data_IF_746112984428
#
_entry.id   IF_746112984428
#
_cell.length_a   1.000
_cell.length_b   1.000
_cell.length_c   1.000
_cell.angle_alpha   90.00
_cell.angle_beta   90.00
_cell.angle_gamma   90.00
#
_symmetry.space_group_name_H-M   'P 1'
#
loop_
_entity.id
_entity.type
_entity.pdbx_description
1 polymer ?
#
# COMPACT_ATOMS: atom_id res chain seq x y z
N UNK A 1 34.40 23.96 38.67
CA UNK A 1 34.68 22.24 39.02
C UNK A 1 33.94 21.74 37.66
N UNK A 2 34.44 20.82 36.64
CA UNK A 2 33.96 20.61 35.40
C UNK A 2 33.22 19.08 35.17
N UNK A 3 32.34 18.71 34.47
CA UNK A 3 31.88 17.03 34.61
C UNK A 3 31.97 16.81 33.13
N UNK A 4 32.31 15.88 32.19
CA UNK A 4 32.50 15.43 30.55
C UNK A 4 31.35 14.17 30.69
N UNK A 5 30.73 14.40 30.27
CA UNK A 5 29.78 13.40 29.69
C UNK A 5 30.30 12.72 28.73
N UNK A 6 30.22 11.44 28.61
CA UNK A 6 30.19 10.91 26.77
C UNK A 6 29.29 9.63 26.90
N UNK A 7 28.43 9.51 25.77
CA UNK A 7 27.45 8.96 25.35
C UNK A 7 27.64 7.56 24.33
N UNK A 8 27.20 6.75 24.09
CA UNK A 8 27.74 5.58 23.38
C UNK A 8 26.36 4.64 23.38
N UNK A 9 26.24 3.75 21.82
CA UNK A 9 25.34 2.99 21.57
C UNK A 9 25.77 2.04 22.63
N UNK A 10 23.88 1.06 23.41
CA UNK A 10 24.49 0.10 24.24
C UNK A 10 25.09 -1.28 23.51
N UNK A 11 25.52 -1.38 22.63
CA UNK A 11 26.23 -2.47 21.79
C UNK A 11 27.73 -2.39 21.81
N UNK A 12 28.24 -0.83 22.39
CA UNK A 12 29.66 -0.73 22.49
C UNK A 12 30.12 -0.78 23.93
N UNK A 13 28.76 -1.31 24.55
CA UNK A 13 29.33 -1.91 26.11
C UNK A 13 30.56 -2.44 26.72
N UNK A 14 30.52 -3.38 26.02
CA UNK A 14 31.68 -4.52 26.28
C UNK A 14 32.95 -3.73 26.00
N UNK A 15 33.18 -2.85 24.99
CA UNK A 15 34.39 -2.67 24.60
C UNK A 15 34.73 -1.43 25.25
N UNK A 16 33.68 0.00 25.54
CA UNK A 16 33.64 0.82 26.62
C UNK A 16 34.30 0.92 27.88
N UNK A 17 33.62 -0.82 28.86
CA UNK A 17 34.02 -1.14 29.79
C UNK A 17 35.54 -1.33 29.84
N UNK A 18 35.67 -2.24 28.92
CA UNK A 18 37.36 -2.93 28.72
C UNK A 18 38.19 -1.78 28.96
N UNK A 19 37.90 -0.85 27.55
CA UNK A 19 39.22 0.11 27.66
C UNK A 19 39.15 1.24 29.37
N UNK A 20 38.07 1.47 29.41
CA UNK A 20 37.88 2.05 31.40
C UNK A 20 38.77 1.48 32.09
N UNK A 21 38.28 0.10 32.74
CA UNK A 21 38.57 -0.62 33.44
C UNK A 21 40.09 -1.03 33.08
N UNK A 22 41.24 -0.61 32.08
CA UNK A 22 42.09 -0.32 32.18
C UNK A 22 42.83 0.86 32.72
N UNK A 23 42.36 1.79 32.81
CA UNK A 23 42.72 3.08 33.18
C UNK A 23 42.25 3.61 34.56
N UNK A 24 40.98 3.09 35.11
CA UNK A 24 39.71 3.49 36.09
C UNK A 24 39.34 2.54 37.01
N UNK A 25 39.34 2.92 38.41
CA UNK A 25 38.64 2.02 39.71
C UNK A 25 37.20 2.10 39.32
N UNK A 26 36.39 1.13 38.65
CA UNK A 26 35.12 1.35 38.48
C UNK A 26 34.32 0.24 39.45
N UNK A 27 33.61 0.11 40.08
CA UNK A 27 32.84 -0.76 40.85
C UNK A 27 31.38 -0.86 40.67
N UNK A 28 30.99 -2.19 40.58
CA UNK A 28 29.50 -1.86 40.21
C UNK A 28 28.51 -1.47 41.39
N UNK A 29 27.86 -0.81 40.73
CA UNK A 29 26.49 0.09 41.81
C UNK A 29 25.22 0.15 41.25
N UNK A 30 24.76 -0.93 41.40
CA UNK A 30 23.35 -0.63 40.57
C UNK A 30 22.68 0.20 41.43
N UNK A 31 22.27 1.32 41.02
CA UNK A 31 21.28 1.92 41.46
C UNK A 31 20.26 2.79 40.28
N UNK A 32 18.85 2.49 40.24
CA UNK A 32 17.70 2.63 39.86
C UNK A 32 17.15 4.45 40.02
N UNK A 33 17.16 5.53 39.19
CA UNK A 33 17.10 6.50 38.94
C UNK A 33 15.32 6.42 38.77
N UNK A 34 15.07 7.45 38.10
CA UNK A 34 13.31 7.82 37.67
C UNK A 34 13.79 7.58 36.30
N UNK A 35 14.48 8.02 35.86
CA UNK A 35 14.64 7.85 33.94
C UNK A 35 16.13 6.61 34.03
N UNK A 36 17.13 6.83 34.73
CA UNK A 36 18.53 6.47 34.47
C UNK A 36 18.78 5.15 35.13
N UNK A 37 19.46 4.53 35.31
CA UNK A 37 20.40 3.20 36.17
C UNK A 37 21.65 3.43 35.95
N UNK A 38 22.12 3.87 37.18
CA UNK A 38 23.64 3.20 37.50
C UNK A 38 24.09 1.86 37.44
N UNK A 39 25.17 1.87 37.21
CA UNK A 39 25.68 0.64 36.66
C UNK A 39 27.08 0.35 37.02
N UNK A 40 27.79 1.10 37.35
CA UNK A 40 29.14 1.31 38.44
C UNK A 40 28.99 2.70 38.34
N UNK A 41 30.04 2.78 39.80
CA UNK A 41 30.66 3.81 40.31
C UNK A 41 31.70 3.89 40.89
N UNK A 42 32.96 4.60 40.81
CA UNK A 42 34.06 4.85 40.80
C UNK A 42 34.75 6.57 40.67
N UNK A 43 36.32 6.02 40.20
CA UNK A 43 36.32 7.56 39.42
C UNK A 43 35.69 8.07 38.37
N UNK A 44 34.73 6.66 37.89
CA UNK A 44 33.96 7.72 37.03
C UNK A 44 32.52 6.81 36.97
N UNK A 45 31.95 7.59 36.72
CA UNK A 45 30.22 7.08 36.51
C UNK A 45 29.64 6.43 35.17
N UNK A 46 29.25 5.25 35.52
CA UNK A 46 28.83 4.29 33.85
C UNK A 46 27.26 4.31 34.29
N UNK A 47 26.74 4.80 33.82
CA UNK A 47 24.62 4.58 33.66
C UNK A 47 24.40 4.02 32.32
N UNK A 48 22.96 4.12 32.29
CA UNK A 48 22.14 3.37 31.30
C UNK A 48 20.84 4.57 31.31
N UNK A 49 20.57 4.61 30.07
CA UNK A 49 19.38 5.23 29.51
C UNK A 49 18.53 5.15 28.34
N UNK A 50 17.43 3.91 28.41
CA UNK A 50 17.32 2.93 27.20
C UNK A 50 18.16 2.08 26.76
N UNK A 51 18.52 2.22 25.02
CA UNK A 51 19.76 1.47 24.52
C UNK A 51 21.13 2.55 24.28
N UNK A 52 21.18 3.57 25.16
CA UNK A 52 22.20 4.55 25.27
C UNK A 52 23.29 4.24 26.67
N UNK A 53 23.79 4.32 26.37
CA UNK A 53 25.44 4.06 27.68
C UNK A 53 25.97 5.28 27.90
N UNK A 54 25.87 6.13 29.49
CA UNK A 54 26.66 7.60 29.80
C UNK A 54 27.64 7.32 30.64
N UNK A 55 28.67 7.66 30.47
CA UNK A 55 29.60 7.76 31.26
C UNK A 55 30.08 9.34 31.55
N UNK A 56 30.00 9.52 33.08
CA UNK A 56 30.45 10.93 33.76
C UNK A 56 31.86 10.70 34.56
N UNK A 57 32.55 11.69 34.23
CA UNK A 57 34.18 11.90 34.40
C UNK A 57 34.33 13.26 35.34
N UNK A 58 35.10 13.69 36.25
CA UNK A 58 35.73 14.90 36.33
C UNK A 58 36.94 15.43 35.58
N UNK A 59 37.08 14.37 34.69
CA UNK A 59 38.75 14.77 34.08
C UNK A 59 38.29 14.30 32.77
N UNK A 60 39.26 14.94 31.68
CA UNK A 60 38.35 14.57 29.64
C UNK A 60 39.39 13.04 29.87
N UNK A 61 38.70 12.55 29.24
CA UNK A 61 39.07 11.22 28.89
C UNK A 61 38.87 11.09 27.22
N UNK A 62 39.87 10.43 27.42
CA UNK A 62 40.41 10.04 25.26
C UNK A 62 39.95 8.84 25.68
N UNK A 63 39.15 8.43 24.63
CA UNK A 63 39.16 7.24 24.52
C UNK A 63 39.12 6.69 22.74
N UNK A 64 39.20 5.19 22.24
CA UNK A 64 39.47 4.92 20.90
C UNK A 64 38.32 4.82 20.74
N UNK A 65 36.92 4.54 21.04
CA UNK A 65 35.88 4.57 20.58
C UNK A 65 35.02 5.89 20.37
N UNK A 66 34.72 6.44 19.22
CA UNK A 66 33.86 7.98 18.91
C UNK A 66 33.05 7.68 19.73
N UNK A 67 32.48 8.61 21.06
CA UNK A 67 31.07 8.77 21.45
C UNK A 67 30.08 9.24 20.66
N UNK A 68 28.94 9.17 20.60
CA UNK A 68 27.79 9.22 20.06
C UNK A 68 27.98 11.26 19.73
N UNK A 69 27.98 11.56 21.03
CA UNK A 69 27.68 12.77 21.88
C UNK A 69 28.80 12.94 22.95
N UNK A 70 29.07 14.32 23.12
CA UNK A 70 29.87 14.53 23.92
C UNK A 70 29.10 16.01 24.97
N UNK A 71 29.05 16.09 26.42
CA UNK A 71 28.49 17.18 27.06
C UNK A 71 29.74 17.14 28.10
N UNK A 72 30.07 19.11 28.07
CA UNK A 72 30.63 19.22 28.69
C UNK A 72 30.11 20.41 30.27
N UNK A 73 30.39 20.07 31.20
CA UNK A 73 29.27 21.05 32.23
C UNK A 73 30.02 21.62 33.06
N UNK A 74 30.49 22.63 33.13
CA UNK A 74 31.61 23.86 34.24
C UNK A 74 30.34 24.32 34.92
N UNK A 75 31.36 23.86 36.26
CA UNK A 75 30.23 24.48 37.23
C UNK A 75 30.89 25.92 37.56
N UNK A 76 30.39 27.00 37.45
CA UNK A 76 30.60 28.82 37.05
C UNK A 76 29.54 29.44 37.68
N UNK A 77 30.10 30.69 38.17
CA UNK A 77 28.98 31.61 38.05
C UNK A 77 29.04 32.79 37.49
N UNK A 78 27.91 33.46 36.59
CA UNK A 78 28.51 34.61 36.12
C UNK A 78 27.05 35.33 35.46
N UNK A 79 27.41 35.95 34.43
CA UNK A 79 26.56 37.36 33.71
C UNK A 79 25.85 36.81 32.71
N UNK A 80 24.54 36.42 32.65
CA UNK A 80 23.82 36.04 31.45
C UNK A 80 23.29 34.44 31.71
N UNK A 81 23.41 34.68 32.60
CA UNK A 81 22.19 32.60 32.98
C UNK A 81 21.10 33.13 33.18
N UNK A 82 20.75 31.88 32.20
CA UNK A 82 19.06 31.78 32.60
C UNK A 82 18.38 30.68 33.42
N UNK A 83 17.43 31.12 34.56
CA UNK A 83 17.13 30.64 35.39
C UNK A 83 16.48 28.88 35.02
N UNK A 84 16.82 28.13 36.07
CA UNK A 84 15.87 26.44 36.08
C UNK A 84 16.11 26.03 37.13
N UNK A 85 14.74 24.99 37.56
CA UNK A 85 14.27 24.59 38.85
C UNK A 85 15.54 24.23 39.83
N UNK A 86 16.82 23.17 39.64
CA UNK A 86 17.88 23.53 40.26
C UNK A 86 18.96 24.96 39.87
N UNK A 87 18.98 26.06 39.72
CA UNK A 87 19.68 27.08 39.56
C UNK A 87 19.76 27.11 38.26
N UNK A 88 20.79 27.91 37.76
CA UNK A 88 20.81 28.50 36.57
C UNK A 88 21.92 28.16 35.37
N UNK A 89 21.89 28.48 34.16
CA UNK A 89 22.60 27.76 33.47
C UNK A 89 22.60 28.56 32.17
N UNK A 90 23.55 28.04 31.78
CA UNK A 90 24.74 29.11 30.24
C UNK A 90 25.34 28.44 29.13
N UNK A 91 24.34 28.43 28.30
CA UNK A 91 24.91 27.71 27.04
C UNK A 91 26.35 28.37 26.21
N UNK A 92 27.28 27.68 26.13
CA UNK A 92 28.73 28.90 25.43
C UNK A 92 28.58 27.97 24.17
N UNK A 93 28.74 26.33 23.74
CA UNK A 93 28.36 25.85 22.77
C UNK A 93 27.56 24.89 22.56
N UNK A 94 26.56 25.05 21.22
CA UNK A 94 25.58 24.15 20.97
C UNK A 94 25.94 23.29 19.86
N UNK A 95 26.91 21.93 19.81
CA UNK A 95 27.24 21.68 18.61
C UNK A 95 26.48 20.27 18.89
N UNK A 96 26.47 19.35 17.56
CA UNK A 96 26.06 17.92 17.59
C UNK A 96 26.86 17.39 18.62
N UNK A 97 28.08 17.39 18.35
CA UNK A 97 29.21 16.70 18.63
C UNK A 97 29.45 17.14 20.15
N UNK A 98 29.11 18.17 20.49
CA UNK A 98 30.29 18.78 21.86
C UNK A 98 29.13 19.88 21.81
N UNK A 99 28.61 19.62 23.53
CA UNK A 99 28.14 20.79 24.01
C UNK A 99 28.45 21.15 25.58
N UNK A 100 28.76 22.63 25.03
CA UNK A 100 29.47 23.18 26.90
C UNK A 100 28.37 24.03 27.65
N UNK A 101 28.31 23.50 28.56
CA UNK A 101 27.48 23.77 29.76
C UNK A 101 27.86 24.35 30.72
N UNK A 102 27.43 25.80 31.04
CA UNK A 102 28.12 26.16 31.91
C UNK A 102 27.01 26.92 33.30
N UNK A 103 26.98 26.05 34.31
CA UNK A 103 25.88 25.29 35.44
C UNK A 103 26.37 26.37 37.35
N UNK A 104 25.37 27.28 37.49
CA UNK A 104 25.30 27.50 38.95
C UNK A 104 24.29 26.97 39.03
N UNK A 105 24.92 25.72 40.16
CA UNK A 105 23.91 24.73 40.79
C UNK A 105 24.56 23.68 41.72
N UNK A 106 23.96 23.45 42.78
CA UNK A 106 24.16 22.62 43.84
C UNK A 106 24.13 21.14 43.21
N UNK A 107 25.16 20.31 43.69
CA UNK A 107 24.95 18.94 43.18
C UNK A 107 24.38 18.51 43.61
N UNK A 108 23.29 17.57 42.87
CA UNK A 108 22.11 16.33 43.59
C UNK A 108 22.62 15.26 42.43
N UNK A 109 22.48 14.05 42.70
CA UNK A 109 22.11 13.09 41.88
C UNK A 109 20.56 12.98 40.72
N UNK A 110 19.82 13.72 41.52
CA UNK A 110 18.44 13.75 40.40
C UNK A 110 18.79 14.81 38.97
N UNK A 111 19.63 15.74 39.73
CA UNK A 111 20.19 16.39 38.24
C UNK A 111 21.00 15.59 37.78
N UNK A 112 22.34 15.40 38.34
CA UNK A 112 23.38 15.34 37.41
C UNK A 112 23.47 13.59 37.26
N UNK A 113 22.91 12.52 37.66
CA UNK A 113 22.65 11.02 37.22
C UNK A 113 21.76 10.52 36.44
N UNK A 114 20.75 11.91 36.54
CA UNK A 114 19.30 11.11 36.24
C UNK A 114 18.68 12.20 34.91
N UNK A 115 18.52 13.42 35.63
CA UNK A 115 17.93 14.23 34.34
C UNK A 115 18.86 14.87 33.03
N UNK A 116 19.67 15.14 33.25
CA UNK A 116 21.03 15.63 32.62
C UNK A 116 21.40 14.76 31.13
N UNK A 117 21.74 13.50 31.63
CA UNK A 117 21.97 12.30 31.11
C UNK A 117 20.57 11.57 29.87
N UNK A 118 19.45 11.41 30.91
CA UNK A 118 18.18 11.29 29.82
C UNK A 118 17.68 12.66 29.26
N UNK A 119 18.02 13.80 29.68
CA UNK A 119 17.44 14.97 28.88
C UNK A 119 18.60 15.37 27.60
N UNK A 120 19.81 14.72 27.63
CA UNK A 120 20.57 15.08 26.54
C UNK A 120 20.67 13.78 25.40
N UNK A 121 20.60 12.74 26.41
CA UNK A 121 20.74 11.64 25.11
C UNK A 121 18.95 11.60 24.72
N UNK A 122 17.80 12.27 25.44
CA UNK A 122 16.76 12.43 24.19
C UNK A 122 16.74 13.45 23.11
N UNK A 123 16.99 15.08 23.93
CA UNK A 123 17.49 15.49 22.41
C UNK A 123 18.59 15.13 21.50
N UNK A 124 19.66 14.38 21.90
CA UNK A 124 20.57 14.05 20.68
C UNK A 124 19.97 12.61 19.53
N UNK A 125 18.88 12.44 20.37
CA UNK A 125 17.76 11.02 19.55
C UNK A 125 17.16 11.68 18.95
N UNK A 126 16.26 12.80 19.06
CA UNK A 126 15.74 14.10 18.03
C UNK A 126 16.38 14.89 17.30
N UNK A 127 17.81 15.06 17.40
CA UNK A 127 18.51 16.21 16.40
C UNK A 127 19.05 14.62 15.31
N UNK A 128 19.25 13.69 15.63
CA UNK A 128 20.21 12.81 14.61
C UNK A 128 18.45 11.82 13.89
N UNK A 129 17.36 11.60 14.62
CA UNK A 129 16.39 10.98 13.99
C UNK A 129 15.68 12.24 12.93
N UNK A 130 16.08 13.34 13.18
CA UNK A 130 15.16 14.67 12.49
C UNK A 130 16.31 15.06 11.15
N UNK A 131 17.79 14.57 11.50
CA UNK A 131 18.36 14.64 10.42
C UNK A 131 18.31 13.33 9.37
N UNK A 132 18.48 12.28 9.64
CA UNK A 132 17.86 11.57 8.89
C UNK A 132 16.19 11.30 8.39
N UNK A 133 15.47 11.79 8.88
CA UNK A 133 14.26 12.25 8.23
C UNK A 133 13.96 12.84 7.29
N UNK A 134 14.92 14.47 7.50
CA UNK A 134 15.11 15.76 6.35
C UNK A 134 15.80 14.72 5.18
N UNK A 135 16.55 14.01 5.09
CA UNK A 135 17.66 12.98 4.03
C UNK A 135 16.64 12.40 3.41
N UNK A 136 15.85 11.94 4.20
CA UNK A 136 14.44 11.19 4.06
C UNK A 136 13.75 11.86 2.75
N UNK A 137 13.31 13.11 3.56
CA UNK A 137 12.41 13.82 2.56
C UNK A 137 12.63 14.31 1.41
N UNK A 138 14.15 14.96 1.56
CA UNK A 138 14.82 15.84 0.57
C UNK A 138 14.35 14.58 -0.91
N UNK A 139 14.58 12.95 -0.68
CA UNK A 139 14.87 12.25 -1.60
C UNK A 139 13.61 12.08 -1.78
N UNK A 140 12.25 11.60 -1.42
CA UNK A 140 11.36 11.48 -1.19
C UNK A 140 10.81 12.47 -2.39
N UNK A 141 11.17 13.62 -2.10
CA UNK A 141 10.46 14.99 -2.98
C UNK A 141 10.83 15.19 -3.98
N UNK A 142 12.44 14.75 -4.63
CA UNK A 142 13.02 14.56 -5.88
C UNK A 142 12.12 13.65 -6.60
N UNK A 143 11.73 12.78 -5.88
CA UNK A 143 11.10 11.38 -6.85
C UNK A 143 9.71 11.38 -6.85
N UNK A 144 9.17 12.15 -6.02
CA UNK A 144 7.75 12.60 -6.36
C UNK A 144 7.74 13.73 -7.49
N UNK A 145 8.46 14.18 -7.88
CA UNK A 145 8.40 15.75 -9.09
C UNK A 145 8.54 14.39 -10.05
N UNK A 146 9.72 13.58 -10.13
CA UNK A 146 9.45 12.31 -11.36
C UNK A 146 8.32 11.92 -11.25
N UNK A 147 8.00 10.54 -9.91
CA UNK A 147 6.73 10.25 -10.39
C UNK A 147 5.41 10.68 -10.76
N UNK A 148 5.00 12.12 -10.43
CA UNK A 148 4.62 13.11 -10.62
C UNK A 148 4.17 13.09 -12.66
N UNK A 149 5.50 13.53 -12.84
CA UNK A 149 6.14 13.15 -14.46
C UNK A 149 5.89 12.00 -15.36
N UNK A 150 6.05 10.94 -14.13
CA UNK A 150 5.59 9.86 -15.01
C UNK A 150 4.16 9.87 -15.11
N UNK A 151 3.65 9.57 -14.10
CA UNK A 151 1.74 9.30 -14.01
C UNK A 151 1.09 10.49 -14.78
N UNK A 152 1.39 11.64 -14.77
CA UNK A 152 0.94 12.28 -16.24
C UNK A 152 1.32 11.96 -17.57
N UNK A 153 2.48 11.37 -18.04
CA UNK A 153 2.15 10.97 -18.91
C UNK A 153 1.72 9.12 -19.52
N UNK A 154 1.89 8.26 -18.23
CA UNK A 154 1.14 7.21 -18.40
C UNK A 154 -0.25 7.81 -18.51
N UNK A 155 -0.95 8.50 -17.75
CA UNK A 155 -2.21 9.19 -17.93
C UNK A 155 -2.69 9.67 -19.27
N UNK A 156 -1.97 10.53 -20.06
CA UNK A 156 -2.05 10.68 -21.42
C UNK A 156 -1.81 9.38 -21.70
N UNK A 157 -0.85 8.65 -22.28
CA UNK A 157 -0.49 7.75 -22.96
C UNK A 157 -2.16 6.52 -22.64
N UNK A 158 -2.86 6.71 -21.19
CA UNK A 158 -3.82 5.47 -21.60
C UNK A 158 -5.13 5.96 -22.05
N UNK A 159 -5.47 7.27 -22.35
CA UNK A 159 -6.04 7.79 -22.99
C UNK A 159 -6.08 7.20 -24.64
N UNK A 160 -4.99 6.90 -25.21
CA UNK A 160 -4.56 6.83 -26.73
C UNK A 160 -4.62 5.11 -26.88
N UNK A 161 -5.25 4.42 -25.40
CA UNK A 161 -4.77 3.13 -25.66
C UNK A 161 -6.20 2.50 -25.79
N UNK A 162 -5.90 1.19 -26.96
CA UNK A 162 -7.20 1.27 -27.31
C UNK A 162 -7.07 -0.61 -27.58
N UNK A 163 -6.34 -0.89 -26.65
CA UNK A 163 -5.91 -2.07 -26.88
C UNK A 163 -6.20 -3.01 -24.98
N UNK A 164 -7.04 -3.62 -24.68
CA UNK A 164 -6.79 -4.78 -23.86
C UNK A 164 -5.44 -4.82 -23.35
N UNK A 165 -3.90 -5.92 -23.97
CA UNK A 165 -2.55 -5.88 -23.39
C UNK A 165 -2.14 -4.58 -22.83
N UNK A 166 -2.56 -3.62 -23.93
CA UNK A 166 -2.01 -1.99 -23.44
C UNK A 166 -2.09 -1.34 -22.05
N UNK A 167 -3.47 -1.40 -21.89
CA UNK A 167 -4.11 -1.06 -20.65
C UNK A 167 -3.95 -1.85 -19.36
N UNK A 168 -3.75 -3.64 -19.47
CA UNK A 168 -2.89 -3.87 -18.64
C UNK A 168 -1.47 -3.65 -18.66
N UNK A 169 -0.45 -3.51 -19.41
CA UNK A 169 0.64 -2.87 -18.81
C UNK A 169 0.77 -1.70 -18.39
N UNK A 170 0.14 -0.45 -18.52
CA UNK A 170 0.18 0.76 -18.59
C UNK A 170 -0.67 0.67 -16.93
N UNK A 171 -1.33 0.00 -16.66
CA UNK A 171 -2.06 -0.32 -15.02
C UNK A 171 -0.56 -1.38 -14.51
N UNK A 172 0.06 -2.08 -14.72
CA UNK A 172 0.96 -2.59 -14.13
C UNK A 172 2.32 -1.59 -14.11
N UNK A 173 2.53 -0.66 -14.87
CA UNK A 173 3.82 0.62 -14.38
C UNK A 173 3.40 1.37 -13.44
N UNK A 174 1.47 1.64 -13.14
CA UNK A 174 1.38 2.47 -12.30
C UNK A 174 1.65 1.50 -10.79
N UNK A 175 0.90 0.49 -11.03
CA UNK A 175 1.22 -0.56 -9.53
C UNK A 175 2.85 -0.44 -8.87
N UNK A 176 3.55 -0.50 -9.92
CA UNK A 176 5.20 -0.63 -9.61
C UNK A 176 5.47 0.71 -8.85
N UNK A 177 4.92 1.99 -9.45
CA UNK A 177 5.40 3.26 -9.20
C UNK A 177 5.05 3.81 -7.62
N UNK A 178 3.30 2.83 -7.76
CA UNK A 178 2.43 2.73 -6.37
C UNK A 178 3.36 2.78 -5.45
N UNK A 179 3.66 1.36 -5.48
CA UNK A 179 4.39 0.03 -4.45
C UNK A 179 5.85 0.82 -3.97
N UNK A 180 6.41 1.12 -5.13
CA UNK A 180 7.89 2.12 -4.58
C UNK A 180 7.74 2.84 -3.52
N UNK A 181 6.81 4.26 -4.15
CA UNK A 181 6.42 4.69 -2.99
C UNK A 181 5.78 4.95 -1.78
N UNK A 182 4.88 4.13 -1.86
CA UNK A 182 4.29 3.32 -0.44
C UNK A 182 5.09 3.29 0.79
N UNK A 183 6.14 2.06 -0.10
CA UNK A 183 7.14 1.73 0.54
C UNK A 183 8.33 2.71 1.86
N UNK A 184 8.46 3.59 0.46
CA UNK A 184 9.57 4.89 1.32
C UNK A 184 8.32 5.40 2.37
N UNK A 185 6.92 6.41 1.45
CA UNK A 185 6.75 6.64 2.64
C UNK A 185 5.96 6.17 3.54
N UNK A 186 5.44 5.12 4.11
CA UNK A 186 5.57 4.38 4.99
C UNK A 186 6.78 4.37 5.97
N UNK A 187 8.40 4.01 5.57
CA UNK A 187 9.26 4.16 6.36
C UNK A 187 9.45 5.46 6.93
N UNK A 188 8.66 6.79 5.87
CA UNK A 188 9.09 8.22 6.12
C UNK A 188 8.20 8.53 7.39
N UNK A 189 7.10 8.26 7.53
CA UNK A 189 5.73 7.85 8.76
C UNK A 189 6.42 7.54 9.57
N UNK A 190 6.93 6.11 9.79
CA UNK A 190 7.13 5.19 10.90
C UNK A 190 8.27 6.06 11.95
N UNK A 191 9.22 7.00 10.75
CA UNK A 191 10.25 7.56 11.69
C UNK A 191 9.79 9.36 11.88
N UNK A 192 8.58 9.61 11.47
CA UNK A 192 8.11 10.91 11.95
C UNK A 192 7.14 10.50 13.33
N UNK A 193 6.42 9.66 13.23
CA UNK A 193 6.06 8.83 14.52
C UNK A 193 7.29 8.95 15.58
N UNK A 194 7.85 8.38 15.44
CA UNK A 194 9.35 8.22 16.05
C UNK A 194 9.97 9.29 17.10
N UNK A 195 9.74 10.55 16.28
CA UNK A 195 10.44 11.88 16.29
C UNK A 195 9.34 12.36 17.13
N UNK A 196 8.17 12.39 17.04
CA UNK A 196 7.11 12.94 17.47
C UNK A 196 7.28 12.07 19.12
N UNK A 197 6.84 11.09 19.55
CA UNK A 197 7.18 9.97 20.81
C UNK A 197 8.01 10.76 21.42
N UNK A 198 9.87 11.05 20.74
CA UNK A 198 10.58 11.51 20.97
C UNK A 198 10.69 12.78 21.94
N UNK A 199 10.23 14.02 20.84
CA UNK A 199 9.70 15.21 21.39
C UNK A 199 8.68 15.38 23.00
N UNK A 200 7.57 14.28 22.90
CA UNK A 200 7.01 14.52 23.83
C UNK A 200 7.55 13.74 25.05
N UNK A 201 9.03 12.55 25.07
CA UNK A 201 9.72 12.12 26.52
C UNK A 201 10.29 13.47 26.79
N UNK A 202 11.11 14.32 25.85
CA UNK A 202 12.08 15.32 25.55
C UNK A 202 11.27 16.20 26.52
N UNK A 203 10.09 16.59 26.33
CA UNK A 203 8.90 17.72 26.85
C UNK A 203 8.48 17.49 28.21
N UNK A 204 8.77 16.29 28.65
CA UNK A 204 8.22 15.26 29.61
C UNK A 204 9.31 15.55 30.85
N UNK A 205 10.78 15.63 30.38
CA UNK A 205 12.02 15.93 30.94
C UNK A 205 12.63 17.05 31.09
N UNK A 206 12.13 17.96 30.44
CA UNK A 206 12.38 19.36 30.48
C UNK A 206 11.35 20.20 31.18
N UNK A 207 9.99 19.66 31.38
CA UNK A 207 9.24 20.24 32.78
C UNK A 207 9.57 20.04 33.61
N UNK A 208 10.37 19.17 33.82
CA UNK A 208 10.63 18.82 34.90
C UNK A 208 12.36 19.32 35.61
N UNK A 209 13.02 20.12 34.37
CA UNK A 209 13.92 20.92 35.05
C UNK A 209 13.57 22.42 34.89
N UNK A 210 12.03 22.69 34.35
CA UNK A 210 11.82 23.98 34.86
C UNK A 210 12.72 25.10 34.09
N UNK A 211 12.50 25.61 32.82
CA UNK A 211 12.84 26.82 32.12
C UNK A 211 13.95 26.22 31.44
N UNK A 212 14.86 24.91 32.15
CA UNK A 212 16.10 24.29 30.89
C UNK A 212 15.62 24.40 29.40
N UNK A 213 15.92 25.07 28.52
CA UNK A 213 16.04 25.14 27.15
C UNK A 213 14.75 24.68 26.63
N UNK A 214 13.77 25.57 26.93
CA UNK A 214 12.14 25.72 26.54
C UNK A 214 12.39 25.83 24.92
N UNK A 215 13.44 26.43 24.57
CA UNK A 215 13.72 27.47 22.90
C UNK A 215 13.49 26.16 21.75
N UNK A 216 14.56 25.36 22.45
CA UNK A 216 14.79 23.48 21.97
C UNK A 216 13.29 22.77 21.85
N UNK A 217 12.76 22.85 22.88
CA UNK A 217 10.93 21.99 22.80
C UNK A 217 10.86 22.66 21.32
N UNK A 218 10.84 24.08 21.47
CA UNK A 218 9.88 24.63 20.14
C UNK A 218 10.32 24.80 19.12
N UNK A 219 11.90 24.90 18.96
CA UNK A 219 12.76 24.57 17.94
C UNK A 219 12.07 22.73 17.40
N UNK A 220 12.31 21.96 18.11
CA UNK A 220 12.02 20.57 17.78
C UNK A 220 10.45 20.36 16.78
N UNK A 221 9.78 21.05 17.72
CA UNK A 221 8.07 21.73 17.45
C UNK A 221 8.16 21.82 15.79
N UNK A 222 8.56 23.04 15.54
CA UNK A 222 8.38 23.77 14.46
C UNK A 222 8.67 22.92 13.39
N UNK A 223 10.17 22.33 13.62
CA UNK A 223 10.58 20.94 12.73
C UNK A 223 9.87 20.04 12.68
N UNK A 224 9.47 19.34 13.66
CA UNK A 224 8.16 18.15 13.57
C UNK A 224 6.87 18.66 12.52
N UNK A 225 6.06 20.24 12.81
CA UNK A 225 5.34 20.63 12.13
C UNK A 225 5.95 20.78 10.47
N UNK A 226 7.11 20.89 10.43
CA UNK A 226 7.26 20.96 8.72
C UNK A 226 7.21 19.51 8.29
N UNK A 227 7.52 17.88 9.01
CA UNK A 227 7.60 16.80 8.41
C UNK A 227 5.69 16.97 8.55
N UNK A 228 5.03 17.21 9.26
CA UNK A 228 3.37 16.57 9.17
C UNK A 228 3.35 17.72 8.04
N UNK A 229 3.64 18.38 7.26
CA UNK A 229 3.38 19.04 5.83
C UNK A 229 3.78 18.14 4.97
N UNK A 230 5.44 17.92 4.89
CA UNK A 230 5.90 16.67 3.43
C UNK A 230 4.73 15.34 4.08
N UNK A 231 4.18 14.61 5.23
CA UNK A 231 3.12 13.94 5.45
C UNK A 231 1.95 14.28 4.60
N UNK A 232 1.71 15.08 4.65
CA UNK A 232 0.43 15.66 3.76
C UNK A 232 0.20 15.39 2.57
N UNK A 233 1.46 16.10 2.30
CA UNK A 233 2.07 16.18 0.73
C UNK A 233 2.09 14.75 0.40
N UNK A 234 2.90 14.14 0.52
CA UNK A 234 3.80 12.78 0.17
C UNK A 234 2.11 11.96 0.09
N UNK A 235 1.13 12.01 1.32
CA UNK A 235 -0.21 11.35 0.98
C UNK A 235 -1.04 11.54 -0.24
N UNK A 236 -0.95 13.00 -0.24
CA UNK A 236 -1.81 13.47 -1.55
C UNK A 236 -1.36 12.94 -2.80
N UNK A 237 0.23 13.32 -3.13
CA UNK A 237 0.42 12.39 -4.27
C UNK A 237 0.57 11.34 -4.35
N UNK A 238 0.25 10.15 -3.15
CA UNK A 238 -0.34 8.54 -3.22
C UNK A 238 -1.52 8.54 -3.87
N UNK A 239 -2.41 9.40 -2.81
CA UNK A 239 -3.55 9.24 -2.98
C UNK A 239 -3.80 9.48 -4.70
N UNK A 240 -3.24 10.24 -5.17
CA UNK A 240 -3.51 10.42 -6.99
C UNK A 240 -3.07 9.77 -7.77
N UNK A 241 -1.98 8.43 -7.54
CA UNK A 241 -1.97 7.61 -7.88
C UNK A 241 -2.55 6.69 -7.48
N UNK A 242 -3.12 6.55 -6.65
CA UNK A 242 -4.23 5.08 -6.20
C UNK A 242 -5.62 5.81 -7.27
N UNK A 243 -5.44 6.62 -7.43
CA UNK A 243 -7.28 7.04 -8.14
C UNK A 243 -6.83 6.84 -9.71
N UNK A 244 -5.87 7.28 -10.24
CA UNK A 244 -5.35 7.09 -11.62
C UNK A 244 -5.26 5.59 -11.47
N UNK A 245 -4.70 4.68 -10.59
CA UNK A 245 -4.60 3.07 -10.52
C UNK A 245 -5.90 2.51 -10.54
N UNK A 246 -7.08 2.92 -9.78
CA UNK A 246 -8.39 2.84 -10.01
C UNK A 246 -9.41 3.05 -11.11
N UNK A 247 -8.90 4.22 -11.56
CA UNK A 247 -9.62 4.78 -13.17
C UNK A 247 -9.03 3.94 -13.90
N UNK A 248 -8.07 3.25 -14.42
CA UNK A 248 -7.46 2.48 -15.46
C UNK A 248 -7.88 1.12 -15.70
N UNK A 249 -7.96 0.64 -13.91
CA UNK A 249 -8.59 -0.50 -13.63
C UNK A 249 -10.34 -0.54 -14.51
N UNK A 250 -11.05 0.23 -14.00
CA UNK A 250 -12.00 0.68 -14.34
C UNK A 250 -12.40 0.59 -15.90
N UNK A 251 -11.58 1.11 -16.17
CA UNK A 251 -11.53 0.96 -17.96
C UNK A 251 -11.21 0.06 -18.81
N UNK A 252 -9.77 -0.78 -18.45
CA UNK A 252 -9.68 -2.17 -18.54
C UNK A 252 -11.06 -3.08 -18.26
N UNK A 253 -11.69 -2.99 -17.39
CA UNK A 253 -12.42 -3.99 -17.21
C UNK A 253 -13.83 -3.66 -18.38
N UNK A 254 -14.00 -2.37 -18.40
CA UNK A 254 -15.29 -1.88 -19.19
C UNK A 254 -14.67 -2.30 -21.43
N UNK A 255 -13.32 -2.56 -21.04
CA UNK A 255 -12.99 -2.38 -22.63
C UNK A 255 -12.79 -4.59 -22.72
N UNK A 256 -12.97 -5.03 -21.46
CA UNK A 256 -13.25 -6.65 -21.23
C UNK A 256 -14.04 -6.50 -21.38
N UNK A 257 -15.19 -6.20 -21.31
CA UNK A 257 -16.76 -6.36 -21.35
C UNK A 257 -17.07 -6.16 -22.81
N UNK A 258 -16.69 -5.27 -23.20
CA UNK A 258 -16.88 -4.46 -24.87
C UNK A 258 -16.58 -6.28 -25.58
N UNK A 259 -15.33 -6.12 -25.36
CA UNK A 259 -15.27 -7.39 -26.38
C UNK A 259 -15.63 -8.50 -25.96
N UNK A 260 -15.99 -8.82 -24.71
CA UNK A 260 -16.88 -10.35 -24.57
C UNK A 260 -18.26 -9.80 -25.20
N UNK A 261 -18.98 -9.08 -24.86
CA UNK A 261 -20.33 -8.64 -25.97
C UNK A 261 -20.04 -8.98 -27.53
N UNK A 262 -19.08 -8.17 -27.68
CA UNK A 262 -19.02 -8.49 -29.70
C UNK A 262 -18.76 -9.37 -29.72
N UNK A 263 -17.86 -10.12 -28.74
CA UNK A 263 -17.76 -11.50 -29.06
C UNK A 263 -18.84 -12.71 -29.10
N UNK A 264 -19.99 -12.25 -28.06
CA UNK A 264 -21.40 -12.77 -27.73
C UNK A 264 -22.08 -12.31 -29.02
N UNK A 265 -22.10 -11.12 -29.60
CA UNK A 265 -22.84 -10.84 -30.77
C UNK A 265 -22.57 -11.35 -31.71
N UNK A 266 -20.98 -11.58 -32.06
CA UNK A 266 -20.74 -12.55 -33.48
C UNK A 266 -21.05 -14.13 -33.17
N UNK A 267 -21.17 -14.59 -32.06
CA UNK A 267 -21.65 -16.21 -31.68
C UNK A 267 -23.07 -15.99 -32.24
N UNK A 268 -23.57 -15.14 -32.06
CA UNK A 268 -25.12 -15.06 -31.92
C UNK A 268 -25.92 -14.89 -32.97
N UNK A 269 -25.04 -14.41 -33.59
CA UNK A 269 -25.06 -13.82 -35.20
C UNK A 269 -24.78 -15.08 -36.44
N UNK A 270 -23.59 -16.18 -35.46
CA UNK A 270 -23.13 -17.20 -36.45
C UNK A 270 -24.40 -18.33 -36.15
N UNK A 271 -24.53 -18.13 -34.85
CA UNK A 271 -26.06 -19.22 -34.72
C UNK A 271 -27.35 -19.26 -35.40
N UNK A 272 -27.91 -17.71 -35.75
CA UNK A 272 -28.73 -17.45 -36.30
C UNK A 272 -28.09 -17.71 -37.80
N UNK A 273 -27.21 -17.81 -37.92
CA UNK A 273 -27.02 -17.97 -39.79
C UNK A 273 -27.09 -19.20 -39.77
N UNK A 274 -26.93 -19.93 -39.27
CA UNK A 274 -26.55 -21.81 -38.82
C UNK A 274 -28.16 -22.02 -38.90
N UNK A 275 -29.38 -21.20 -38.18
CA UNK A 275 -30.93 -21.89 -38.35
C UNK A 275 -31.09 -21.41 -39.48
N UNK A 276 -30.41 -20.06 -40.05
CA UNK A 276 -31.10 -20.04 -41.85
C UNK A 276 -31.06 -20.81 -42.84
N UNK A 277 -29.61 -21.01 -42.42
CA UNK A 277 -29.04 -22.59 -43.30
C UNK A 277 -29.72 -24.12 -43.05
N UNK A 278 -29.86 -24.02 -41.95
CA UNK A 278 -30.36 -25.41 -41.67
C UNK A 278 -31.81 -25.70 -42.04
N UNK A 279 -32.65 -24.51 -41.78
CA UNK A 279 -34.12 -23.70 -42.33
C UNK A 279 -34.19 -24.31 -43.70
N UNK A 280 -33.20 -23.62 -44.33
CA UNK A 280 -33.16 -23.62 -45.98
C UNK A 280 -33.04 -25.46 -46.23
N UNK A 281 -31.65 -25.93 -45.68
CA UNK A 281 -31.72 -27.32 -46.17
C UNK A 281 -32.79 -28.36 -46.06
N UNK A 282 -33.64 -28.26 -44.67
CA UNK A 282 -34.53 -28.91 -44.20
C UNK A 282 -35.68 -28.92 -45.22
N UNK A 283 -36.22 -27.18 -45.70
CA UNK A 283 -37.26 -27.29 -46.44
C UNK A 283 -36.86 -27.51 -47.98
N UNK A 284 -35.41 -27.36 -48.71
CA UNK A 284 -35.51 -27.80 -49.84
C UNK A 284 -35.37 -29.54 -50.06
N UNK A 285 -35.16 -30.40 -48.92
CA UNK A 285 -34.65 -31.79 -49.04
C UNK A 285 -36.15 -32.40 -48.73
N UNK A 286 -36.83 -31.54 -47.82
CA UNK A 286 -38.02 -32.21 -47.34
C UNK A 286 -39.03 -31.78 -48.61
N UNK A 287 -39.29 -31.02 -49.44
CA UNK A 287 -39.57 -30.49 -50.68
C UNK A 287 -39.86 -31.59 -51.44
N UNK A 288 -38.68 -32.25 -51.81
CA UNK A 288 -37.82 -32.97 -52.60
C UNK A 288 -38.35 -34.45 -52.65
N UNK A 289 -38.55 -34.77 -51.16
CA UNK A 289 -38.44 -36.33 -50.48
C UNK A 289 -40.42 -35.87 -50.81
N UNK A 290 -41.16 -35.15 -50.63
CA UNK A 290 -42.22 -35.24 -50.61
C UNK A 290 -42.93 -35.46 -51.96
N UNK A 291 -42.00 -34.79 -53.23
CA UNK A 291 -42.55 -34.42 -54.13
C UNK A 291 -42.43 -35.97 -54.78
N UNK A 292 -41.45 -36.88 -54.02
CA UNK A 292 -41.34 -38.18 -54.05
C UNK A 292 -42.67 -38.90 -54.08
N UNK A 293 -43.09 -38.71 -52.63
CA UNK A 293 -43.86 -39.70 -52.53
C UNK A 293 -45.57 -39.17 -52.60
N UNK A 294 -45.50 -37.90 -53.26
CA UNK A 294 -47.05 -37.39 -53.17
C UNK A 294 -47.18 -36.23 -54.58
N UNK A 295 -47.82 -36.22 -55.49
CA UNK A 295 -48.11 -35.68 -56.44
C UNK A 295 -48.88 -33.91 -56.45
N UNK A 296 -47.36 -33.32 -56.43
CA UNK A 296 -47.75 -31.86 -55.44
C UNK A 296 -48.62 -30.92 -56.65
N UNK A 297 -48.38 -31.36 -57.83
CA UNK A 297 -49.33 -30.11 -58.70
C UNK A 297 -51.08 -30.13 -58.26
N UNK A 298 -51.23 -31.39 -57.90
CA UNK A 298 -52.63 -31.17 -57.83
C UNK A 298 -53.14 -30.63 -56.34
N UNK A 299 -51.90 -30.18 -55.69
CA UNK A 299 -52.60 -29.67 -54.07
C UNK A 299 -52.41 -28.10 -54.63
N UNK A 300 -53.26 -27.63 -53.41
CA UNK A 300 -52.99 -25.79 -53.38
C UNK A 300 -51.87 -25.84 -52.78
N UNK A 301 -51.01 -25.00 -53.89
CA UNK A 301 -49.88 -24.68 -53.46
C UNK A 301 -49.31 -23.97 -52.42
N UNK A 302 -50.74 -22.95 -51.60
CA UNK A 302 -50.64 -22.36 -50.45
C UNK A 302 -50.70 -23.32 -49.16
N UNK A 303 -51.56 -24.39 -49.49
CA UNK A 303 -51.78 -25.84 -48.05
C UNK A 303 -49.98 -26.13 -48.27
N UNK A 304 -49.45 -26.63 -49.25
CA UNK A 304 -48.48 -27.36 -49.25
C UNK A 304 -47.05 -26.50 -48.89
N UNK A 305 -47.08 -24.89 -49.06
CA UNK A 305 -45.75 -24.29 -48.73
C UNK A 305 -46.38 -23.94 -46.85
N UNK A 306 -47.55 -23.45 -46.52
CA UNK A 306 -47.44 -23.54 -44.87
C UNK A 306 -46.98 -24.97 -44.68
N UNK A 307 -47.65 -26.38 -44.86
CA UNK A 307 -47.69 -27.63 -44.44
C UNK A 307 -45.75 -27.67 -44.01
N UNK A 308 -44.88 -27.37 -44.73
CA UNK A 308 -43.57 -27.61 -45.38
C UNK A 308 -42.65 -26.71 -44.19
N UNK A 309 -43.12 -25.29 -44.63
CA UNK A 309 -43.06 -24.07 -43.36
C UNK A 309 -42.96 -25.12 -42.06
N UNK A 310 -44.15 -25.38 -41.75
CA UNK A 310 -44.31 -25.50 -40.22
C UNK A 310 -43.59 -26.79 -40.17
N UNK A 311 -43.39 -28.17 -41.15
CA UNK A 311 -42.53 -29.13 -40.71
C UNK A 311 -41.15 -28.91 -40.28
N UNK A 312 -40.52 -27.46 -41.56
CA UNK A 312 -38.85 -27.73 -41.69
C UNK A 312 -39.14 -26.34 -40.03
N UNK A 313 -39.66 -25.78 -39.40
CA UNK A 313 -39.60 -25.11 -38.19
C UNK A 313 -39.88 -25.90 -37.01
N UNK A 314 -40.41 -27.12 -37.19
CA UNK A 314 -40.99 -27.69 -36.07
C UNK A 314 -39.74 -28.71 -36.06
N UNK A 315 -39.10 -29.44 -37.32
CA UNK A 315 -37.96 -29.75 -37.17
C UNK A 315 -36.14 -29.14 -36.92
N UNK A 316 -36.18 -27.80 -37.39
CA UNK A 316 -34.85 -26.88 -36.53
C UNK A 316 -35.15 -26.96 -35.40
N UNK A 317 -36.67 -26.15 -34.28
CA UNK A 317 -37.07 -26.40 -33.27
C UNK A 317 -36.79 -27.71 -32.35
N UNK A 318 -36.75 -28.97 -33.21
CA UNK A 318 -36.69 -29.99 -32.70
C UNK A 318 -35.17 -30.67 -32.21
N UNK A 319 -34.24 -29.85 -33.55
CA UNK A 319 -32.76 -30.52 -33.48
C UNK A 319 -32.34 -29.53 -32.17
N UNK A 320 -32.47 -28.51 -31.79
CA UNK A 320 -32.43 -27.62 -31.11
C UNK A 320 -32.64 -28.09 -29.75
N UNK A 321 -33.82 -28.43 -29.41
CA UNK A 321 -34.27 -29.22 -28.26
C UNK A 321 -33.28 -30.60 -28.14
N UNK A 322 -33.45 -31.50 -28.78
CA UNK A 322 -31.92 -32.59 -29.07
C UNK A 322 -30.32 -32.11 -28.78
N UNK A 323 -30.21 -31.41 -28.90
CA UNK A 323 -29.13 -30.74 -28.64
C UNK A 323 -29.03 -30.52 -27.03
N UNK A 324 -30.05 -30.07 -26.40
CA UNK A 324 -30.21 -29.86 -24.53
C UNK A 324 -30.47 -30.94 -24.43
N UNK A 325 -31.05 -31.99 -24.70
CA UNK A 325 -31.07 -32.87 -24.65
C UNK A 325 -29.40 -34.10 -24.44
N UNK A 326 -28.73 -34.03 -25.28
CA UNK A 326 -27.37 -34.37 -25.74
C UNK A 326 -26.77 -33.52 -24.49
N UNK A 327 -26.37 -32.70 -24.06
CA UNK A 327 -25.94 -31.58 -23.30
C UNK A 327 -26.38 -32.05 -21.86
N UNK A 328 -27.56 -32.04 -21.51
CA UNK A 328 -27.78 -32.34 -19.82
C UNK A 328 -28.38 -33.45 -19.62
N UNK A 329 -28.35 -34.93 -20.18
CA UNK A 329 -28.60 -36.04 -19.73
C UNK A 329 -29.96 -35.96 -19.48
N UNK A 330 -30.98 -34.98 -19.55
CA UNK A 330 -32.28 -34.86 -19.44
C UNK A 330 -32.86 -35.10 -20.27
N UNK A 331 -34.46 -35.83 -20.30
CA UNK A 331 -35.29 -35.61 -21.18
C UNK A 331 -36.51 -34.65 -20.35
N UNK A 332 -36.53 -33.46 -21.41
CA UNK A 332 -37.31 -32.07 -20.87
C UNK A 332 -38.83 -32.45 -20.69
N UNK A 333 -39.88 -32.15 -20.86
CA UNK A 333 -41.06 -31.94 -20.99
C UNK A 333 -41.12 -31.23 -22.54
N UNK A 334 -40.25 -29.91 -22.82
CA UNK A 334 -40.58 -29.53 -24.06
C UNK A 334 -39.83 -30.55 -25.28
N UNK A 335 -39.09 -31.53 -25.00
CA UNK A 335 -39.01 -32.48 -26.01
C UNK A 335 -39.89 -33.10 -26.29
N UNK A 336 -40.61 -33.66 -25.22
CA UNK A 336 -42.03 -34.80 -25.37
C UNK A 336 -43.01 -33.77 -26.37
N UNK A 337 -43.33 -32.21 -26.09
CA UNK A 337 -44.33 -31.71 -26.67
C UNK A 337 -43.43 -31.38 -28.16
N UNK A 338 -42.22 -31.07 -28.41
CA UNK A 338 -41.81 -30.77 -29.70
C UNK A 338 -41.88 -32.37 -30.26
N UNK A 339 -41.45 -33.01 -30.00
CA UNK A 339 -41.63 -34.93 -30.66
C UNK A 339 -43.00 -35.19 -31.30
N UNK A 340 -43.95 -34.83 -30.02
CA UNK A 340 -45.56 -34.93 -30.23
C UNK A 340 -46.41 -33.83 -31.78
N UNK A 341 -45.48 -32.56 -31.48
CA UNK A 341 -46.04 -31.54 -32.51
C UNK A 341 -45.29 -32.43 -34.16
N UNK A 342 -44.24 -32.44 -33.56
CA UNK A 342 -43.27 -33.01 -35.42
C UNK A 342 -44.07 -34.21 -35.70
N UNK A 343 -44.49 -35.17 -34.73
CA UNK A 343 -45.48 -36.48 -35.57
C UNK A 343 -46.47 -36.51 -35.90
N UNK A 344 -47.36 -35.01 -35.37
CA UNK A 344 -48.88 -34.46 -35.96
C UNK A 344 -48.35 -34.13 -37.27
N UNK A 345 -47.51 -33.07 -37.30
CA UNK A 345 -47.06 -32.49 -38.89
C UNK A 345 -47.09 -33.16 -39.78
N UNK A 346 -45.93 -34.58 -39.57
CA UNK A 346 -45.62 -35.62 -40.55
C UNK A 346 -46.75 -36.83 -41.14
N UNK A 347 -47.89 -36.74 -39.89
CA UNK A 347 -48.84 -37.07 -40.03
C UNK A 347 -50.02 -36.34 -41.35
N UNK A 348 -50.05 -34.89 -40.65
CA UNK A 348 -50.94 -34.05 -41.68
C UNK A 348 -50.25 -34.22 -42.84
N UNK A 349 -48.64 -34.15 -43.17
CA UNK A 349 -48.20 -34.17 -45.06
C UNK A 349 -48.80 -35.73 -44.93
N UNK A 350 -49.10 -36.47 -44.58
CA UNK A 350 -49.60 -37.98 -45.56
C UNK A 350 -50.78 -38.01 -45.41
N UNK A 351 -52.23 -37.34 -44.41
CA UNK A 351 -53.22 -37.60 -44.36
C UNK A 351 -53.89 -36.69 -45.30
N UNK A 352 -53.75 -35.00 -45.11
CA UNK A 352 -54.05 -34.48 -46.27
C UNK A 352 -53.89 -34.65 -47.66
N UNK A 353 -52.67 -35.24 -48.16
CA UNK A 353 -52.79 -35.72 -49.89
C UNK A 353 -54.24 -37.07 -50.01
N UNK A 354 -54.08 -37.87 -48.79
CA UNK A 354 -54.54 -39.08 -48.85
C UNK A 354 -55.98 -38.60 -48.59
N UNK A 355 -56.83 -37.81 -48.08
CA UNK A 355 -58.29 -37.28 -47.86
C UNK A 355 -58.87 -36.34 -49.22
N UNK A 356 -57.95 -35.94 -49.44
CA UNK A 356 -57.70 -34.68 -51.06
C UNK A 356 -58.14 -35.83 -52.32
N UNK A 357 -57.06 -37.01 -52.52
CA UNK A 357 -57.23 -37.88 -53.33
C UNK A 357 -58.47 -38.91 -53.26
N UNK A 358 -58.64 -38.94 -52.15
CA UNK A 358 -59.50 -40.25 -51.81
C UNK A 358 -61.04 -39.41 -52.35
N UNK A 359 -61.43 -38.19 -51.98
CA UNK A 359 -62.51 -37.51 -52.59
C UNK A 359 -62.89 -37.95 -53.99
N UNK A 360 -62.32 -37.98 -54.97
CA UNK A 360 -62.51 -38.58 -56.66
C UNK A 360 -63.11 -39.93 -56.91
#
# INVERSE_FOLDING_TARGET
MKYYYYYFHQDEMEDVLGEIKSWFEVKPRFVKHKFTEILADGDLIVGKYTNVIFLISKEKIELSIQPLSRTVISLESGEGFKKFRFGEYKVEKADVEEQILKLNAEFSEELFYDLIPAYNIEAFKIEVTLRQCNLSVESISKEETEILKQVTRISESARSVNTVDGLENTLFEVSKIQMSFFKRFSTFKDINEEIFSSIVRFETLARKLDGWFNDKIQEFRDFHQSLVYYESKFEQTLNGIRDMYSLLSIQLDVMRNKENLELQRKTSSLQAAAVVIEFVAVLYYSLKIWEHFVDLEVMPKGFAFTILFLFTLAVVGYTEVLSHIFREKKISVSFILTTLILVLIILMMYLLPAFIFSGA
#
